data_IF_726084197293
#
_entry.id   IF_726084197293
#
_cell.length_a   1.000
_cell.length_b   1.000
_cell.length_c   1.000
_cell.angle_alpha   90.00
_cell.angle_beta   90.00
_cell.angle_gamma   90.00
#
_symmetry.space_group_name_H-M   'P 1'
#
loop_
_entity.id
_entity.type
_entity.pdbx_description
1 polymer ?
#
# COMPACT_ATOMS: atom_id res chain seq x y z
N UNK A 1 18.74 -32.89 15.89
CA UNK A 1 17.95 -32.16 14.27
C UNK A 1 18.74 -30.82 15.04
N UNK A 2 19.44 -30.11 14.38
CA UNK A 2 20.68 -28.83 14.95
C UNK A 2 19.21 -27.77 14.51
N UNK A 3 18.51 -27.32 16.16
CA UNK A 3 17.68 -26.07 15.77
C UNK A 3 18.65 -25.28 15.48
N UNK A 4 17.63 -24.75 14.31
CA UNK A 4 18.17 -23.68 13.30
C UNK A 4 18.15 -21.94 14.06
N UNK A 5 19.45 -21.65 14.74
CA UNK A 5 19.08 -20.77 16.09
C UNK A 5 18.78 -19.47 14.86
N UNK A 6 17.85 -18.69 15.03
CA UNK A 6 17.48 -17.81 15.00
C UNK A 6 18.97 -16.56 15.04
N UNK A 7 19.03 -16.07 14.36
CA UNK A 7 20.17 -14.67 14.54
C UNK A 7 19.38 -13.63 15.56
N UNK A 8 20.35 -13.06 16.73
CA UNK A 8 20.22 -12.15 16.90
C UNK A 8 20.21 -10.93 16.17
N UNK A 9 19.58 -9.99 16.49
CA UNK A 9 19.40 -8.71 15.50
C UNK A 9 20.99 -8.14 15.34
N UNK A 10 22.11 -8.36 16.23
CA UNK A 10 23.58 -8.04 15.99
C UNK A 10 23.91 -9.25 15.03
N UNK A 11 23.67 -10.22 14.95
CA UNK A 11 24.39 -11.28 14.37
C UNK A 11 23.69 -11.12 13.00
N UNK A 12 22.31 -10.63 12.49
CA UNK A 12 21.95 -10.15 11.18
C UNK A 12 22.53 -9.55 10.84
N UNK A 13 22.64 -8.14 11.86
CA UNK A 13 23.66 -7.14 10.81
C UNK A 13 24.89 -7.49 10.47
N UNK A 14 25.43 -8.24 11.11
CA UNK A 14 26.63 -8.41 10.45
C UNK A 14 26.68 -9.37 9.17
N UNK A 15 25.96 -10.37 9.19
CA UNK A 15 26.03 -11.20 8.04
C UNK A 15 24.99 -10.43 7.14
N UNK A 16 24.02 -9.41 7.41
CA UNK A 16 23.99 -8.29 6.27
C UNK A 16 25.34 -7.48 6.06
N UNK A 17 26.27 -6.88 6.61
CA UNK A 17 27.35 -6.35 6.02
C UNK A 17 28.58 -6.78 5.55
N UNK A 18 28.52 -8.54 5.51
CA UNK A 18 29.36 -9.82 4.92
C UNK A 18 28.76 -10.08 3.30
N UNK A 19 27.42 -9.43 3.33
CA UNK A 19 27.10 -10.02 2.05
C UNK A 19 27.35 -8.29 1.05
N UNK A 20 27.53 -7.39 1.69
CA UNK A 20 27.58 -5.79 0.81
C UNK A 20 26.54 -5.33 1.21
N UNK A 21 25.69 -5.10 1.63
CA UNK A 21 24.61 -4.59 2.36
C UNK A 21 25.34 -3.49 3.26
N UNK A 22 24.72 -2.26 3.08
CA UNK A 22 25.15 -0.86 3.74
C UNK A 22 23.92 -0.52 4.09
N UNK A 23 24.29 0.25 5.51
CA UNK A 23 23.45 1.65 6.00
C UNK A 23 22.79 2.69 4.87
N UNK A 24 21.30 2.51 5.42
CA UNK A 24 20.51 3.03 4.37
C UNK A 24 20.75 4.59 4.51
N UNK A 25 21.05 5.24 3.39
CA UNK A 25 21.67 6.90 3.37
C UNK A 25 20.17 7.39 3.39
N UNK A 26 18.82 6.98 2.81
CA UNK A 26 17.61 7.62 2.58
C UNK A 26 17.03 7.55 3.96
N UNK A 27 16.76 9.32 4.02
CA UNK A 27 15.49 9.93 5.17
C UNK A 27 14.84 9.88 4.33
N UNK A 28 13.94 9.03 4.62
CA UNK A 28 12.19 9.30 4.25
C UNK A 28 11.61 10.47 5.02
N UNK A 29 12.27 11.62 4.24
CA UNK A 29 11.20 12.95 5.24
C UNK A 29 10.05 12.65 4.90
N UNK A 30 9.18 13.01 5.72
CA UNK A 30 7.43 12.47 5.96
C UNK A 30 7.25 13.76 4.74
N UNK A 31 7.27 13.66 3.46
CA UNK A 31 6.26 14.60 2.45
C UNK A 31 4.87 14.41 3.09
N UNK A 32 4.39 15.17 3.80
CA UNK A 32 3.04 15.12 3.69
C UNK A 32 1.86 15.41 2.46
N UNK A 33 1.86 14.00 2.02
CA UNK A 33 0.40 14.30 1.28
C UNK A 33 -0.73 14.46 1.71
N UNK A 34 -1.01 15.73 1.24
CA UNK A 34 -2.46 16.51 1.51
C UNK A 34 -3.38 15.63 0.35
N UNK A 35 -4.19 14.84 0.99
CA UNK A 35 -5.01 13.92 0.02
C UNK A 35 -6.29 14.71 0.12
N UNK A 36 -6.42 15.67 -0.85
CA UNK A 36 -8.00 16.42 -1.17
C UNK A 36 -9.16 15.49 -1.27
N UNK A 37 -9.65 15.58 0.29
CA UNK A 37 -11.00 14.39 0.16
C UNK A 37 -12.25 14.75 -0.43
N UNK A 38 -12.01 15.88 -1.68
CA UNK A 38 -13.22 16.57 -2.69
C UNK A 38 -13.95 15.02 -2.92
N UNK A 39 -15.06 15.10 -2.12
CA UNK A 39 -15.94 13.94 -2.29
C UNK A 39 -16.62 14.75 -3.72
N UNK A 40 -16.49 14.11 -4.33
CA UNK A 40 -17.12 13.90 -5.98
C UNK A 40 -18.43 13.96 -5.76
N UNK A 41 -19.47 14.49 -5.78
CA UNK A 41 -20.50 13.81 -5.70
C UNK A 41 -20.81 12.96 -7.06
N UNK A 42 -21.02 11.96 -6.82
CA UNK A 42 -21.47 10.93 -7.78
C UNK A 42 -22.62 11.80 -8.20
N UNK A 43 -23.10 11.68 -9.34
CA UNK A 43 -24.02 12.57 -9.83
C UNK A 43 -25.68 11.67 -9.43
N UNK A 44 -26.47 12.20 -8.99
CA UNK A 44 -27.97 12.21 -8.96
C UNK A 44 -28.02 12.47 -10.25
N UNK A 45 -28.25 10.94 -11.42
CA UNK A 45 -28.44 10.78 -12.44
C UNK A 45 -29.45 10.11 -12.71
N UNK A 46 -30.51 9.93 -11.78
CA UNK A 46 -31.74 9.37 -12.34
C UNK A 46 -31.83 8.65 -13.78
N UNK A 47 -31.89 7.02 -13.38
CA UNK A 47 -32.06 6.03 -14.41
C UNK A 47 -33.49 5.15 -13.87
N UNK A 48 -34.49 6.40 -14.68
CA UNK A 48 -35.81 5.99 -14.67
C UNK A 48 -36.04 4.95 -15.62
N UNK A 49 -36.17 4.10 -15.39
CA UNK A 49 -36.25 2.81 -16.85
C UNK A 49 -37.81 2.35 -16.37
N UNK A 50 -38.63 3.08 -17.24
CA UNK A 50 -39.69 3.17 -17.31
C UNK A 50 -40.21 2.22 -18.60
N UNK A 51 -40.04 0.80 -18.38
CA UNK A 51 -40.37 0.24 -19.57
C UNK A 51 -41.64 0.05 -19.89
N UNK A 52 -42.33 0.86 -20.69
CA UNK A 52 -43.18 0.54 -21.31
C UNK A 52 -42.94 -0.39 -22.88
N UNK A 53 -43.56 -2.37 -22.18
CA UNK A 53 -43.67 -2.81 -23.21
C UNK A 53 -45.05 -2.74 -23.84
N UNK A 54 -45.25 -2.11 -24.87
CA UNK A 54 -46.12 -1.84 -25.81
C UNK A 54 -45.79 -2.28 -26.87
N UNK A 55 -45.79 -4.01 -27.48
CA UNK A 55 -46.73 -4.00 -28.51
C UNK A 55 -46.70 -5.58 -28.79
N UNK A 56 -47.75 -6.22 -28.55
CA UNK A 56 -48.96 -6.13 -30.08
C UNK A 56 -49.67 -7.42 -29.56
#
# INVERSE_FOLDING_TARGET
MDEFKKPTPKEFSEMLKAIGFVDSTHKYEFFYIERDLVKHKQFDEELDIHNEDNNT
#
